data_IF_630330467269
#
_entry.id   IF_630330467269
#
_cell.length_a   1.000
_cell.length_b   1.000
_cell.length_c   1.000
_cell.angle_alpha   90.00
_cell.angle_beta   90.00
_cell.angle_gamma   90.00
#
_symmetry.space_group_name_H-M   'P 1'
#
loop_
_entity.id
_entity.type
_entity.pdbx_description
1 polymer ?
#
# COMPACT_ATOMS: atom_id res chain seq x y z
N UNK A 1 4.99 17.31 1.59
CA UNK A 1 6.66 16.21 2.12
C UNK A 1 6.57 15.18 3.66
N UNK A 2 5.58 15.76 4.44
CA UNK A 2 6.34 14.94 5.87
C UNK A 2 5.60 13.12 5.47
N UNK A 3 4.57 13.17 5.03
CA UNK A 3 4.07 11.67 4.48
C UNK A 3 4.96 11.08 3.92
N UNK A 4 5.88 11.43 3.28
CA UNK A 4 7.22 11.21 1.81
C UNK A 4 8.29 10.45 3.05
N UNK A 5 8.38 11.45 3.73
CA UNK A 5 9.60 11.09 5.13
C UNK A 5 9.00 10.14 6.01
N UNK A 6 8.24 10.29 6.84
CA UNK A 6 7.39 9.68 7.41
C UNK A 6 7.58 7.87 6.89
N UNK A 7 6.48 7.98 6.24
CA UNK A 7 6.46 6.46 5.23
C UNK A 7 7.96 5.81 5.12
N UNK A 8 8.75 6.79 4.83
CA UNK A 8 10.12 5.80 4.11
C UNK A 8 11.00 5.85 5.35
N UNK A 9 10.55 6.74 6.23
CA UNK A 9 11.41 6.00 7.70
C UNK A 9 10.90 4.56 8.28
N UNK A 10 9.85 4.39 8.80
CA UNK A 10 9.25 3.91 9.16
C UNK A 10 9.55 2.71 8.41
N UNK A 11 9.16 2.27 6.91
CA UNK A 11 9.70 1.49 6.39
C UNK A 11 11.33 0.92 6.17
N UNK A 12 12.25 1.58 5.93
CA UNK A 12 13.27 1.68 6.91
C UNK A 12 13.87 0.61 7.98
N UNK A 13 13.14 1.03 9.03
CA UNK A 13 13.18 -0.11 9.98
C UNK A 13 12.80 -1.43 9.81
N UNK A 14 13.71 -2.20 10.11
CA UNK A 14 13.79 -3.57 10.40
C UNK A 14 11.92 -4.09 10.95
N UNK A 15 11.45 -4.89 10.57
CA UNK A 15 10.01 -5.39 10.98
C UNK A 15 9.56 -5.41 11.92
N UNK A 16 10.62 -6.24 12.82
CA UNK A 16 10.60 -6.24 14.93
C UNK A 16 10.85 -4.84 14.87
N UNK A 17 11.23 -3.77 14.76
CA UNK A 17 11.26 -2.43 15.27
C UNK A 17 10.28 -1.58 15.27
N UNK A 18 9.25 -2.15 13.73
CA UNK A 18 8.06 -0.84 13.18
C UNK A 18 6.99 -1.03 14.44
N UNK A 19 7.25 -1.27 15.43
CA UNK A 19 6.38 -1.17 16.49
C UNK A 19 6.41 0.11 16.84
N UNK A 20 7.46 0.65 17.25
CA UNK A 20 8.11 1.73 18.47
C UNK A 20 7.65 2.75 16.78
N UNK A 21 7.68 2.96 15.69
CA UNK A 21 7.36 3.86 14.49
C UNK A 21 5.93 3.72 13.88
N UNK A 22 4.73 2.95 14.39
CA UNK A 22 3.65 3.17 13.99
C UNK A 22 2.69 4.65 14.00
N UNK A 23 3.59 5.23 14.58
CA UNK A 23 2.81 6.67 14.83
C UNK A 23 3.56 7.24 13.04
N UNK A 24 4.90 7.14 12.68
CA UNK A 24 5.17 7.79 11.81
C UNK A 24 4.15 7.13 10.21
N UNK A 25 3.27 5.73 9.91
CA UNK A 25 2.34 5.45 8.82
C UNK A 25 1.67 6.20 8.77
N UNK A 26 0.98 6.13 10.52
CA UNK A 26 -0.06 6.85 11.02
C UNK A 26 -0.85 8.45 10.83
N UNK A 27 0.36 8.89 11.17
CA UNK A 27 0.50 10.18 11.68
C UNK A 27 -0.02 11.33 10.62
N UNK A 28 0.82 11.57 9.10
CA UNK A 28 0.11 11.97 8.21
C UNK A 28 -1.14 12.15 7.67
N UNK A 29 -2.21 11.51 8.27
CA UNK A 29 -3.81 11.54 8.14
C UNK A 29 -4.12 12.46 9.32
N UNK A 30 -3.48 13.13 10.67
CA UNK A 30 -4.01 13.73 11.23
C UNK A 30 -3.52 15.72 10.56
N UNK A 31 -2.96 15.90 9.64
CA UNK A 31 -3.46 16.75 9.17
C UNK A 31 -3.55 16.42 7.16
N UNK A 32 -3.95 15.81 7.01
CA UNK A 32 -4.40 14.92 5.61
C UNK A 32 -5.09 16.19 4.54
N UNK A 33 -6.04 16.56 5.62
CA UNK A 33 -6.95 17.61 4.74
C UNK A 33 -6.87 19.34 5.56
N UNK A 34 -5.59 19.30 5.73
CA UNK A 34 -4.89 20.37 6.00
C UNK A 34 -4.83 21.96 4.57
N UNK A 35 -4.38 21.22 3.36
CA UNK A 35 -4.27 21.22 2.18
C UNK A 35 -4.84 19.99 1.57
N UNK A 36 -4.35 20.89 -0.03
CA UNK A 36 -4.48 19.93 -1.19
C UNK A 36 -3.21 19.00 -1.19
N UNK A 37 -3.27 18.13 -0.75
CA UNK A 37 -1.95 16.76 -0.86
C UNK A 37 -1.97 16.06 -2.23
N UNK A 38 -0.73 16.53 -2.72
CA UNK A 38 0.01 15.66 -3.38
C UNK A 38 0.82 14.39 -2.97
N UNK A 39 1.42 12.84 -2.63
CA UNK A 39 1.83 12.28 -2.28
C UNK A 39 2.99 11.72 -3.05
N UNK A 40 4.43 12.75 -3.14
CA UNK A 40 5.85 11.99 -3.99
C UNK A 40 6.10 11.30 -3.93
N UNK A 41 6.84 10.35 -4.35
CA UNK A 41 8.16 9.61 -4.53
C UNK A 41 8.88 10.28 -5.79
N UNK A 42 9.33 11.60 -5.34
CA UNK A 42 10.08 12.25 -6.79
C UNK A 42 11.56 11.49 -6.87
N UNK A 43 11.92 12.09 -8.14
CA UNK A 43 13.62 12.24 -8.19
C UNK A 43 14.98 12.39 -7.36
N UNK A 44 14.34 13.63 -6.45
CA UNK A 44 15.06 13.64 -5.54
C UNK A 44 15.57 12.41 -4.37
N UNK A 45 14.38 11.59 -4.31
CA UNK A 45 14.24 10.47 -3.06
C UNK A 45 15.26 9.55 -3.63
N UNK A 46 15.81 9.19 -5.07
CA UNK A 46 16.82 7.89 -5.24
C UNK A 46 17.77 8.37 -6.28
N UNK A 47 18.70 9.82 -5.64
CA UNK A 47 20.03 10.53 -6.05
C UNK A 47 20.62 10.28 -4.69
N UNK A 48 21.95 10.44 -4.89
CA UNK A 48 23.13 11.21 -3.81
C UNK A 48 22.93 10.55 -2.80
N UNK A 49 22.86 9.36 -3.22
CA UNK A 49 23.35 8.32 -2.21
C UNK A 49 22.37 7.86 -1.29
N UNK A 50 20.99 8.03 -1.39
CA UNK A 50 19.67 8.03 -0.95
C UNK A 50 19.55 6.48 -1.55
N UNK A 51 19.83 5.66 -2.45
CA UNK A 51 19.34 4.57 -3.26
C UNK A 51 18.14 4.83 -3.96
N UNK A 52 17.95 3.69 -4.92
CA UNK A 52 16.21 3.60 -5.46
C UNK A 52 15.32 2.77 -4.47
N UNK A 53 14.01 3.15 -4.01
CA UNK A 53 13.41 2.99 -3.79
C UNK A 53 13.36 1.53 -2.52
N UNK A 54 13.63 0.57 -3.43
CA UNK A 54 13.80 -0.55 -3.42
C UNK A 54 14.57 -1.23 -2.62
N UNK A 55 15.90 -0.63 -2.54
CA UNK A 55 17.06 -0.75 -1.96
C UNK A 55 17.06 0.17 -0.38
N UNK A 56 15.87 0.62 -0.10
CA UNK A 56 15.74 1.87 1.17
C UNK A 56 15.20 0.89 2.49
N UNK A 57 14.42 -0.78 1.65
CA UNK A 57 14.50 -1.62 2.99
C UNK A 57 15.03 -2.30 3.17
N UNK A 58 14.97 -3.25 4.53
CA UNK A 58 15.67 -4.51 5.17
C UNK A 58 14.97 -5.20 4.45
N UNK A 59 15.89 -6.66 4.66
CA UNK A 59 15.39 -7.64 4.38
C UNK A 59 16.10 -8.51 3.10
N UNK A 60 15.61 -9.75 2.98
CA UNK A 60 16.07 -9.88 1.62
C UNK A 60 15.64 -9.50 -0.01
N UNK A 61 15.89 -10.04 -1.02
CA UNK A 61 15.18 -9.34 -2.72
C UNK A 61 14.13 -9.66 -2.62
N UNK A 62 13.79 -10.33 -2.00
CA UNK A 62 12.23 -10.60 -2.16
C UNK A 62 11.13 -9.86 -1.38
N UNK A 63 12.00 -9.80 -0.09
CA UNK A 63 11.33 -9.10 0.80
C UNK A 63 10.84 -7.46 0.90
N UNK A 64 12.56 -7.50 0.05
CA UNK A 64 12.51 -5.90 -0.21
C UNK A 64 11.97 -5.54 -1.83
N UNK A 65 11.39 -6.12 -2.75
CA UNK A 65 10.20 -6.00 -3.44
C UNK A 65 8.96 -6.56 -2.94
N UNK A 66 8.52 -6.75 -1.86
CA UNK A 66 7.07 -7.47 -1.10
C UNK A 66 6.27 -6.01 -0.18
N UNK A 67 7.94 -5.44 0.00
CA UNK A 67 7.60 -4.34 0.80
C UNK A 67 7.28 -2.72 -0.17
N UNK A 68 8.09 -2.99 -1.18
CA UNK A 68 7.80 -1.52 -2.56
C UNK A 68 6.10 -1.88 -2.80
N UNK A 69 6.16 -3.68 -3.38
CA UNK A 69 4.29 -3.35 -3.47
C UNK A 69 3.65 -2.81 -2.75
N UNK A 70 3.87 -3.37 -1.68
CA UNK A 70 3.13 -2.77 -0.29
C UNK A 70 3.11 -1.77 -0.17
N UNK A 71 4.12 -0.44 0.13
CA UNK A 71 4.09 0.83 -0.16
C UNK A 71 3.22 1.64 -1.44
N UNK A 72 3.16 0.81 -2.89
CA UNK A 72 2.71 1.40 -3.50
C UNK A 72 1.21 1.17 -3.36
N UNK A 73 0.75 -0.35 -3.01
CA UNK A 73 -0.66 -0.36 -2.88
C UNK A 73 -1.16 0.72 -1.62
N UNK A 74 -0.79 1.12 -0.57
CA UNK A 74 -0.81 1.65 0.39
C UNK A 74 -1.01 3.38 0.07
N UNK A 75 0.10 3.54 -0.70
CA UNK A 75 0.06 5.07 -1.20
C UNK A 75 -0.93 5.38 -1.87
N UNK A 76 -1.16 4.21 -3.42
CA UNK A 76 -2.59 4.21 -3.84
C UNK A 76 -3.78 4.46 -3.21
N UNK A 77 -3.87 3.83 -2.06
CA UNK A 77 -5.21 3.87 -1.56
C UNK A 77 -5.09 5.11 -0.58
N UNK A 78 -4.08 5.84 0.28
CA UNK A 78 -3.93 6.65 1.24
C UNK A 78 -4.60 7.71 0.47
N UNK A 79 -5.57 9.06 1.32
CA UNK A 79 -5.80 10.36 0.54
C UNK A 79 -4.65 10.83 0.15
N UNK A 80 -4.96 11.79 -1.35
CA UNK A 80 -3.78 12.49 -1.34
C UNK A 80 -3.53 12.57 -3.16
N UNK A 81 -2.88 13.05 -4.17
CA UNK A 81 -2.89 12.52 -5.91
C UNK A 81 -1.29 12.10 -5.74
N UNK A 82 -1.17 11.20 -6.52
CA UNK A 82 0.15 10.34 -6.52
C UNK A 82 1.19 10.91 -7.51
N UNK A 83 2.33 10.66 -7.63
CA UNK A 83 3.43 10.84 -7.84
C UNK A 83 4.47 10.00 -7.74
N UNK A 84 4.81 9.14 -8.71
CA UNK A 84 5.65 8.53 -9.00
C UNK A 84 6.83 8.84 -9.81
N UNK A 85 7.97 8.93 -9.64
CA UNK A 85 9.21 8.98 -10.56
C UNK A 85 10.21 7.64 -11.55
N UNK A 86 10.04 8.21 -12.71
CA UNK A 86 10.34 7.03 -13.74
C UNK A 86 11.90 6.05 -13.16
N UNK A 87 11.56 4.70 -13.49
CA UNK A 87 12.55 3.88 -12.73
C UNK A 87 12.09 2.55 -11.35
N UNK A 88 10.98 3.45 -11.20
CA UNK A 88 10.43 3.38 -9.42
C UNK A 88 9.50 2.32 -9.43
N UNK A 89 8.64 2.33 -11.07
CA UNK A 89 7.99 1.45 -11.44
C UNK A 89 7.88 0.32 -11.68
N UNK A 90 9.51 -0.13 -11.94
CA UNK A 90 9.66 -1.11 -12.15
C UNK A 90 11.10 -2.00 -10.97
N UNK A 91 11.04 -1.13 -10.01
CA UNK A 91 12.05 -1.72 -9.24
C UNK A 91 13.55 -1.50 -9.51
N UNK A 92 14.16 -0.31 -10.33
CA UNK A 92 15.56 0.54 -10.83
C UNK A 92 16.78 -0.46 -9.41
N UNK A 93 17.58 -1.00 -10.06
CA UNK A 93 18.88 -1.06 -8.81
C UNK A 93 18.82 -0.24 -9.24
N UNK A 94 19.68 0.44 -9.27
CA UNK A 94 20.85 1.95 -9.00
C UNK A 94 19.98 3.01 -9.42
N UNK A 95 20.86 4.05 -8.76
CA UNK A 95 20.15 5.36 -8.60
C UNK A 95 20.48 6.10 -9.66
N UNK A 96 19.12 6.88 -9.69
CA UNK A 96 18.81 7.43 -10.77
C UNK A 96 20.08 8.20 -11.31
N UNK A 97 20.37 8.05 -12.71
CA UNK A 97 21.30 8.57 -13.69
C UNK A 97 21.11 9.32 -14.72
N UNK A 98 21.27 10.72 -14.85
CA UNK A 98 20.59 11.29 -15.83
C UNK A 98 21.66 10.73 -17.43
N UNK A 99 22.70 11.17 -17.04
CA UNK A 99 23.97 10.80 -18.43
C UNK A 99 23.96 9.03 -18.86
N UNK A 100 22.86 7.96 -17.99
CA UNK A 100 23.47 6.31 -18.16
C UNK A 100 21.91 6.54 -18.58
N UNK A 101 20.69 6.80 -18.27
CA UNK A 101 19.25 6.76 -18.54
C UNK A 101 18.91 5.28 -17.99
N UNK A 102 17.63 5.24 -17.99
CA UNK A 102 16.82 4.00 -17.27
C UNK A 102 17.47 2.86 -17.68
N UNK A 103 17.66 1.83 -16.65
CA UNK A 103 18.04 0.39 -16.58
C UNK A 103 16.78 -0.32 -17.54
N UNK A 104 16.16 -0.76 -18.64
CA UNK A 104 15.29 -0.75 -19.25
C UNK A 104 15.71 -2.50 -19.61
N UNK A 105 16.65 -3.17 -19.23
CA UNK A 105 16.76 -4.18 -19.53
C UNK A 105 16.57 -5.12 -18.39
N UNK A 106 16.34 -4.47 -17.28
CA UNK A 106 15.51 -4.93 -15.87
C UNK A 106 14.19 -5.80 -16.44
N UNK A 107 13.50 -4.92 -17.20
CA UNK A 107 11.79 -5.45 -17.48
C UNK A 107 11.64 -7.03 -17.96
N UNK A 108 12.95 -7.25 -18.59
CA UNK A 108 13.01 -8.60 -18.88
C UNK A 108 13.01 -10.26 -17.98
N UNK A 109 13.38 -9.53 -16.40
CA UNK A 109 13.30 -10.26 -15.58
C UNK A 109 11.75 -10.30 -14.75
N UNK A 110 11.51 -11.30 -14.49
CA UNK A 110 10.35 -11.68 -13.69
C UNK A 110 9.89 -10.85 -12.58
N UNK A 111 11.14 -10.48 -11.68
CA UNK A 111 11.12 -10.06 -10.40
C UNK A 111 10.34 -8.17 -10.34
N UNK A 112 11.06 -7.53 -11.46
CA UNK A 112 10.78 -6.00 -11.89
C UNK A 112 9.95 -6.04 -12.78
N UNK A 113 9.40 -6.89 -13.48
CA UNK A 113 8.04 -6.92 -14.34
C UNK A 113 6.83 -7.31 -13.80
N UNK A 114 7.24 -7.81 -12.72
CA UNK A 114 5.90 -7.91 -11.18
C UNK A 114 5.72 -6.88 -10.63
N UNK A 115 6.55 -5.79 -10.19
CA UNK A 115 6.42 -4.46 -9.74
C UNK A 115 5.72 -3.60 -10.74
N UNK A 116 5.62 -3.30 -12.41
CA UNK A 116 5.42 -3.27 -13.20
C UNK A 116 3.72 -3.17 -13.55
N UNK A 117 3.59 -4.53 -12.74
CA UNK A 117 2.17 -5.09 -13.26
C UNK A 117 1.58 -4.91 -12.29
N UNK A 118 1.90 -4.24 -10.73
CA UNK A 118 1.12 -4.04 -9.76
C UNK A 118 0.84 -2.66 -10.12
N UNK A 119 1.89 -1.65 -10.67
CA UNK A 119 1.81 -0.31 -11.02
C UNK A 119 0.51 -0.24 -11.95
N UNK A 120 0.60 -0.86 -12.85
CA UNK A 120 -0.52 -1.07 -14.10
C UNK A 120 -1.64 -1.69 -13.30
N UNK A 121 -1.65 -2.23 -12.62
CA UNK A 121 -2.72 -2.66 -11.58
C UNK A 121 -3.72 -1.50 -11.06
N UNK A 122 -2.38 -1.05 -10.06
CA UNK A 122 -3.45 0.01 -9.50
C UNK A 122 -3.66 1.35 -10.32
N UNK A 123 -3.26 1.86 -11.39
CA UNK A 123 -3.54 2.41 -11.96
C UNK A 123 -5.04 2.48 -12.81
N UNK A 124 -5.16 1.05 -13.41
CA UNK A 124 -6.30 0.78 -13.65
C UNK A 124 -7.58 0.41 -12.43
N UNK A 125 -7.24 0.34 -11.14
CA UNK A 125 -8.36 0.31 -10.35
C UNK A 125 -8.68 1.55 -9.65
N UNK A 126 -7.91 2.59 -9.55
CA UNK A 126 -7.45 4.22 -8.78
C UNK A 126 -8.60 4.79 -10.14
N UNK A 127 -8.49 4.91 -11.42
CA UNK A 127 -9.42 4.96 -12.29
C UNK A 127 -10.63 4.80 -12.20
N UNK A 128 -10.99 3.43 -11.79
CA UNK A 128 -12.08 2.51 -12.03
C UNK A 128 -13.08 2.86 -10.53
N UNK A 129 -12.10 3.24 -9.61
CA UNK A 129 -12.89 3.22 -8.16
C UNK A 129 -13.16 4.71 -7.43
N UNK A 130 -14.26 5.07 -7.93
CA UNK A 130 -14.27 7.26 -7.18
C UNK A 130 -13.73 6.96 -6.11
N UNK A 131 -13.97 6.11 -5.16
CA UNK A 131 -13.73 6.32 -3.12
C UNK A 131 -12.09 6.37 -3.33
N UNK A 132 -11.33 6.19 -4.27
CA UNK A 132 -10.03 6.42 -4.13
C UNK A 132 -9.48 7.90 -4.46
N UNK A 133 -10.49 8.77 -4.99
CA UNK A 133 -10.02 9.91 -5.35
C UNK A 133 -11.02 10.66 -5.37
N UNK A 134 -12.20 10.94 -5.20
CA UNK A 134 -13.12 11.94 -5.16
C UNK A 134 -13.10 12.40 -3.94
N UNK A 135 -13.12 11.86 -2.64
CA UNK A 135 -13.19 12.70 -1.87
C UNK A 135 -11.60 12.60 -0.86
N UNK A 136 -10.75 13.34 -1.83
CA UNK A 136 -8.55 12.89 -0.72
C UNK A 136 -8.97 14.14 -0.61
N UNK A 137 -10.03 15.19 -0.78
CA UNK A 137 -9.68 16.58 0.26
C UNK A 137 -10.73 16.82 1.35
N UNK A 138 -11.25 15.51 1.68
CA UNK A 138 -12.69 15.92 2.43
C UNK A 138 -12.49 14.82 3.27
N UNK A 139 -12.53 15.20 4.89
CA UNK A 139 -12.32 14.12 5.71
C UNK A 139 -13.27 12.93 5.86
N UNK A 140 -14.64 12.80 5.33
CA UNK A 140 -15.59 12.53 5.13
C UNK A 140 -15.04 11.02 4.02
N UNK A 141 -14.37 10.89 3.40
CA UNK A 141 -13.36 9.78 2.36
C UNK A 141 -12.80 9.16 2.76
N UNK A 142 -12.18 9.15 4.28
CA UNK A 142 -11.23 8.03 5.01
C UNK A 142 -12.18 7.81 6.43
N UNK A 143 -11.71 6.75 6.99
CA UNK A 143 -11.95 6.44 8.10
C UNK A 143 -11.11 5.17 8.61
N UNK A 144 -10.63 5.02 9.77
CA UNK A 144 -9.76 4.24 10.35
C UNK A 144 -10.73 2.65 10.61
N UNK A 145 -9.69 1.48 10.12
CA UNK A 145 -10.58 0.10 10.43
C UNK A 145 -9.68 0.01 11.98
N UNK A 146 -8.19 -0.31 11.59
CA UNK A 146 -7.55 -0.26 12.24
C UNK A 146 -6.36 0.53 12.09
N UNK A 147 -5.61 1.37 13.15
CA UNK A 147 -4.72 2.38 13.31
C UNK A 147 -3.62 2.21 13.99
N UNK A 148 -3.97 1.48 14.89
CA UNK A 148 -2.85 1.65 16.60
C UNK A 148 -2.83 0.07 16.68
N UNK A 149 -2.60 -0.86 15.56
CA UNK A 149 -1.83 -2.40 16.02
C UNK A 149 -0.50 -2.41 15.21
N UNK A 150 0.34 -1.40 16.04
CA UNK A 150 1.65 -1.76 15.75
C UNK A 150 2.70 -3.00 16.02
N UNK A 151 1.98 -3.99 16.94
CA UNK A 151 2.40 -4.83 17.41
C UNK A 151 2.43 -5.84 16.09
N UNK A 152 1.13 -6.30 14.95
CA UNK A 152 1.08 -6.91 13.93
C UNK A 152 1.52 -6.11 12.81
N UNK A 153 2.05 -4.51 13.03
CA UNK A 153 2.39 -4.10 11.78
C UNK A 153 1.27 -3.43 10.53
N UNK A 154 0.36 -3.94 11.00
CA UNK A 154 -0.91 -3.93 10.12
C UNK A 154 -1.58 -2.41 10.41
N UNK A 155 -1.87 -1.83 9.17
CA UNK A 155 -2.77 -1.04 8.90
C UNK A 155 -3.91 -0.97 7.98
N UNK A 156 -5.02 -0.80 8.62
CA UNK A 156 -6.92 -0.69 7.80
C UNK A 156 -7.02 0.30 7.76
N UNK A 157 -7.87 0.72 6.52
CA UNK A 157 -8.73 1.76 7.02
C UNK A 157 -9.64 1.62 5.39
N UNK A 158 -10.42 2.53 5.49
CA UNK A 158 -12.02 2.57 3.82
C UNK A 158 -11.59 3.88 3.90
N UNK A 159 -12.25 4.03 2.53
CA UNK A 159 -11.85 4.88 0.98
C UNK A 159 -13.91 4.88 1.32
N UNK A 160 -14.21 6.34 0.96
CA UNK A 160 -15.58 6.69 0.45
C UNK A 160 -15.41 7.42 -0.78
N UNK A 161 -16.59 7.04 -1.47
CA UNK A 161 -17.00 8.22 -2.71
C UNK A 161 -18.13 8.91 -2.31
N UNK A 162 -18.47 9.56 -2.76
CA UNK A 162 -19.41 10.57 -3.06
C UNK A 162 -20.93 9.91 -3.16
N UNK A 163 -21.25 8.80 -3.65
CA UNK A 163 -22.45 7.80 -3.54
C UNK A 163 -22.53 6.99 -2.11
N UNK A 164 -21.47 7.06 -1.15
CA UNK A 164 -20.82 6.44 0.00
C UNK A 164 -20.68 4.69 -0.27
N UNK A 165 -20.43 4.38 -1.69
CA UNK A 165 -19.53 3.52 -2.00
C UNK A 165 -18.06 2.95 -1.61
N UNK A 166 -17.86 2.11 -0.63
CA UNK A 166 -16.76 2.17 0.20
C UNK A 166 -15.75 0.78 -0.44
N UNK A 167 -14.61 1.66 -0.50
CA UNK A 167 -13.39 0.46 -0.37
C UNK A 167 -12.23 0.41 0.55
N UNK A 168 -12.01 -0.93 1.35
CA UNK A 168 -11.54 -1.03 2.49
C UNK A 168 -9.70 -1.45 1.12
N UNK A 169 -8.50 -0.89 2.08
CA UNK A 169 -7.81 -0.78 2.35
C UNK A 169 -6.74 -1.91 3.22
N UNK A 170 -6.34 -2.90 3.48
CA UNK A 170 -5.48 -3.50 4.22
C UNK A 170 -3.84 -3.66 4.31
N UNK A 171 -2.97 -2.95 4.85
CA UNK A 171 -1.49 -2.97 4.37
C UNK A 171 -0.89 -3.95 5.66
N UNK A 172 -0.21 -5.04 5.67
CA UNK A 172 0.87 -5.75 6.62
C UNK A 172 1.68 -5.53 5.95
N UNK A 173 2.84 -4.52 6.91
CA UNK A 173 4.35 -4.26 7.30
C UNK A 173 5.13 -5.46 7.81
N UNK A 174 4.62 -6.50 7.66
CA UNK A 174 5.15 -7.46 8.48
C UNK A 174 5.83 -8.57 7.54
N UNK A 175 6.86 -9.37 7.49
CA UNK A 175 7.20 -10.80 6.52
C UNK A 175 6.30 -11.57 7.18
N UNK A 176 5.71 -11.83 8.25
CA UNK A 176 4.79 -12.65 8.72
C UNK A 176 3.45 -12.42 8.44
N UNK A 177 2.77 -13.58 7.35
CA UNK A 177 1.44 -13.58 7.38
C UNK A 177 0.71 -13.64 8.83
N UNK A 178 -0.54 -13.24 8.63
CA UNK A 178 -1.29 -13.48 9.82
C UNK A 178 -3.11 -14.16 9.19
N UNK A 179 -2.92 -15.24 9.61
CA UNK A 179 -3.67 -16.19 8.86
C UNK A 179 -5.27 -16.33 9.69
N UNK A 180 -5.06 -15.50 10.98
CA UNK A 180 -6.37 -15.61 12.01
C UNK A 180 -6.60 -13.56 12.00
N UNK A 181 -6.71 -13.00 11.10
CA UNK A 181 -6.70 -11.43 11.44
C UNK A 181 -8.16 -10.85 11.66
N UNK A 182 -8.59 -10.57 12.63
CA UNK A 182 -10.32 -10.30 12.69
C UNK A 182 -10.23 -8.60 12.18
N UNK A 183 -10.91 -8.56 10.99
CA UNK A 183 -10.95 -6.83 10.54
C UNK A 183 -12.03 -6.69 10.54
N UNK A 184 -12.32 -5.28 11.25
CA UNK A 184 -13.64 -4.77 11.22
C UNK A 184 -14.10 -4.21 9.67
N UNK A 185 -15.64 -4.87 9.00
CA UNK A 185 -15.44 -3.73 8.03
C UNK A 185 -16.57 -3.12 8.27
N UNK A 186 -16.51 -1.49 7.32
CA UNK A 186 -17.70 -0.43 7.40
C UNK A 186 -18.97 -0.84 7.01
N UNK A 187 -19.58 -1.56 6.37
CA UNK A 187 -20.94 -2.35 6.29
C UNK A 187 -21.11 -3.87 5.75
N UNK A 188 -22.22 -4.48 6.30
CA UNK A 188 -22.56 -5.53 5.95
C UNK A 188 -22.82 -6.00 4.48
N UNK A 189 -22.61 -6.70 3.74
CA UNK A 189 -22.56 -7.12 2.54
C UNK A 189 -21.60 -8.19 1.78
N UNK A 190 -21.44 -8.60 0.51
CA UNK A 190 -20.43 -9.42 0.26
C UNK A 190 -19.26 -8.59 -0.35
N UNK A 191 -18.25 -8.97 0.04
CA UNK A 191 -16.52 -8.22 -0.12
C UNK A 191 -16.13 -9.27 -0.70
N UNK A 192 -15.19 -8.68 -1.63
CA UNK A 192 -14.31 -9.05 -2.79
C UNK A 192 -12.74 -8.69 -2.48
N UNK A 193 -11.66 -9.70 -3.17
CA UNK A 193 -10.61 -9.04 -3.12
C UNK A 193 -10.37 -8.35 -4.77
N UNK A 194 -9.89 -6.88 -4.44
CA UNK A 194 -9.91 -6.34 -6.28
C UNK A 194 -8.27 -6.27 -6.52
N UNK A 195 -7.71 -6.11 -5.61
CA UNK A 195 -6.02 -5.61 -5.49
C UNK A 195 -5.43 -7.11 -4.42
N UNK A 196 -4.85 -7.67 -4.75
CA UNK A 196 -3.76 -8.24 -3.63
C UNK A 196 -2.19 -7.86 -3.85
N UNK A 197 -0.90 -7.60 -3.41
CA UNK A 197 -0.11 -7.41 -3.94
C UNK A 197 1.02 -8.33 -3.65
N UNK A 198 0.20 -9.74 -3.13
CA UNK A 198 1.10 -10.70 -2.61
C UNK A 198 0.89 -11.55 -3.86
N UNK A 199 0.01 -11.67 -4.82
CA UNK A 199 -0.33 -12.48 -5.67
C UNK A 199 0.77 -12.84 -6.84
N UNK A 200 1.14 -14.33 -7.18
CA UNK A 200 2.12 -14.94 -8.01
C UNK A 200 2.27 -13.91 -9.04
N UNK A 201 1.41 -13.77 -9.96
CA UNK A 201 1.49 -12.63 -10.77
C UNK A 201 2.36 -11.57 -10.56
N UNK A 202 2.54 -11.02 -9.45
CA UNK A 202 2.85 -10.01 -9.29
C UNK A 202 4.35 -10.25 -8.39
N UNK A 203 4.89 -11.73 -8.12
CA UNK A 203 6.13 -12.41 -7.69
C UNK A 203 6.05 -12.25 -5.61
N UNK A 204 5.19 -12.39 -5.55
CA UNK A 204 4.30 -12.06 -4.20
C UNK A 204 4.55 -14.15 -3.94
N UNK A 205 3.93 -14.07 -2.22
CA UNK A 205 3.81 -15.41 -1.93
C UNK A 205 2.20 -16.10 -2.08
N UNK A 206 1.86 -15.76 -2.75
CA UNK A 206 0.05 -16.69 -3.52
C UNK A 206 -0.80 -16.90 -2.51
N UNK A 207 -1.12 -15.73 -0.85
CA UNK A 207 -1.92 -15.70 -0.08
C UNK A 207 -3.10 -15.55 -0.10
N UNK A 208 -4.17 -15.50 -0.75
CA UNK A 208 -5.62 -15.03 -1.30
C UNK A 208 -6.54 -15.59 -0.51
N UNK A 209 -7.50 -14.85 -0.35
CA UNK A 209 -9.11 -15.00 0.42
C UNK A 209 -10.09 -15.17 -0.78
N UNK A 210 -11.31 -15.67 -0.94
CA UNK A 210 -12.46 -15.95 -1.51
C UNK A 210 -13.07 -14.72 -0.72
N UNK A 211 -14.17 -14.24 -1.91
CA UNK A 211 -15.64 -13.71 -1.54
C UNK A 211 -16.09 -13.40 0.08
N UNK A 212 -16.20 -13.29 0.42
CA UNK A 212 -16.75 -13.64 1.80
C UNK A 212 -18.42 -12.58 2.12
N UNK A 213 -19.13 -13.11 2.97
CA UNK A 213 -20.49 -12.18 3.59
C UNK A 213 -20.24 -11.63 4.76
N UNK A 214 -20.20 -9.99 4.81
CA UNK A 214 -20.33 -9.68 6.33
C UNK A 214 -21.59 -9.71 6.75
N UNK A 215 -21.99 -10.02 7.77
CA UNK A 215 -23.83 -9.74 8.61
C UNK A 215 -23.30 -8.97 9.80
N UNK A 216 -24.39 -7.48 9.63
CA UNK A 216 -24.74 -6.43 11.17
C UNK A 216 -24.69 -7.60 12.36
N UNK A 217 -24.83 -8.73 12.61
CA UNK A 217 -24.76 -9.84 13.72
C UNK A 217 -23.40 -10.32 13.89
N UNK A 218 -22.31 -10.08 12.81
CA UNK A 218 -21.31 -10.45 13.44
C UNK A 218 -20.28 -9.52 13.83
N UNK A 219 -21.09 -8.09 14.65
CA UNK A 219 -20.63 -6.50 14.78
C UNK A 219 -19.49 -6.13 13.38
N UNK A 220 -19.97 -6.78 12.03
CA UNK A 220 -19.42 -6.24 10.72
C UNK A 220 -17.80 -6.73 10.64
N UNK A 221 -17.65 -7.81 11.74
CA UNK A 221 -15.95 -8.40 12.15
C UNK A 221 -16.04 -9.54 10.93
N UNK A 222 -14.76 -10.41 10.40
CA UNK A 222 -14.77 -11.02 9.98
C UNK A 222 -12.80 -11.38 9.83
N UNK A 223 -12.82 -12.63 10.29
CA UNK A 223 -11.70 -13.17 10.13
C UNK A 223 -11.05 -13.08 8.37
N UNK A 224 -10.34 -12.84 8.55
CA UNK A 224 -9.43 -12.56 7.40
C UNK A 224 -7.83 -13.06 6.97
N UNK A 225 -7.18 -13.34 5.78
CA UNK A 225 -5.91 -13.80 6.05
C UNK A 225 -5.39 -12.62 5.21
N UNK A 226 -4.40 -12.15 6.11
CA UNK A 226 -3.76 -10.63 5.71
C UNK A 226 -2.05 -11.34 5.28
N UNK A 227 -1.63 -11.37 3.86
CA UNK A 227 -0.72 -11.64 3.18
C UNK A 227 0.29 -11.37 3.72
N UNK A 228 1.87 -11.61 3.72
CA UNK A 228 3.10 -11.27 4.10
C UNK A 228 3.41 -9.34 3.30
N UNK A 229 3.83 -8.53 4.14
CA UNK A 229 4.38 -7.35 2.90
C UNK A 229 3.72 -7.55 1.77
N UNK A 230 2.52 -6.87 2.36
CA UNK A 230 1.29 -7.15 1.16
C UNK A 230 0.26 -5.75 1.38
N UNK A 231 -0.28 -4.99 0.44
CA UNK A 231 -1.74 -4.68 0.61
C UNK A 231 -2.33 -4.99 0.05
N UNK A 232 -3.66 -5.41 0.22
CA UNK A 232 -5.01 -5.70 -0.04
C UNK A 232 -6.26 -4.83 -0.11
N UNK A 233 -6.65 -4.46 -1.36
CA UNK A 233 -7.88 -3.87 -1.23
C UNK A 233 -8.96 -4.77 -1.64
N UNK A 234 -10.18 -4.56 -0.57
CA UNK A 234 -11.85 -4.82 -0.47
C UNK A 234 -12.63 -4.19 -1.41
N UNK A 235 -13.50 -4.54 -2.00
CA UNK A 235 -14.58 -3.99 -2.39
C UNK A 235 -15.88 -4.41 -2.40
N UNK A 236 -16.72 -3.83 -1.69
CA UNK A 236 -18.23 -4.35 -1.68
C UNK A 236 -18.99 -4.34 -3.06
N UNK A 237 -19.52 -5.88 -2.99
CA UNK A 237 -20.12 -6.52 -4.61
C UNK A 237 -22.06 -5.62 -4.36
#
# INVERSE_FOLDING_TARGET
MGWMHDTLQYLQQDPVHRVYHHNEITFSILYAWSENFMLPLSHDEVVHGKGQLVNKFPGDRWQKLATLRALYGFMWAHPGKKLLFMGSEFAQNDEWNESAGLQWYLTEFAEHSGVQKVISRLNSIYKAKPALWQKDTNPEGFSWLVGDDGASNVVAFTRWSDDGTPLVCITNFSPVPHDSYQLPLPTAGVWREILNTDDLAFGGSGITNESFAVDVDTDLKRIFRVPPLATVWLERV
#
